data_IF_489785509869
#
_entry.id   IF_489785509869
#
_cell.length_a   1.000
_cell.length_b   1.000
_cell.length_c   1.000
_cell.angle_alpha   90.00
_cell.angle_beta   90.00
_cell.angle_gamma   90.00
#
_symmetry.space_group_name_H-M   'P 1'
#
loop_
_entity.id
_entity.type
_entity.pdbx_description
1 polymer ?
#
# COMPACT_ATOMS: atom_id res chain seq x y z
N UNK A 1 -12.12 -11.12 -67.67
CA UNK A 1 -11.38 -12.00 -66.66
C UNK A 1 -11.58 -13.59 -67.10
N UNK A 2 -11.04 -14.23 -68.44
CA UNK A 2 -11.02 -15.52 -68.64
C UNK A 2 -10.38 -16.46 -67.54
N UNK A 3 -11.12 -17.32 -66.63
CA UNK A 3 -10.59 -18.26 -65.33
C UNK A 3 -10.31 -19.29 -66.72
N UNK A 4 -8.74 -19.56 -66.79
CA UNK A 4 -8.16 -20.53 -67.60
C UNK A 4 -8.83 -21.99 -67.22
N UNK A 5 -9.38 -22.92 -67.30
CA UNK A 5 -9.24 -23.87 -67.17
C UNK A 5 -8.11 -24.77 -67.48
N UNK A 6 -7.67 -25.11 -66.50
CA UNK A 6 -6.39 -26.08 -66.13
C UNK A 6 -7.27 -27.76 -66.01
N UNK A 7 -6.57 -28.47 -66.55
CA UNK A 7 -6.79 -29.82 -67.41
C UNK A 7 -6.95 -30.38 -66.27
N UNK A 8 -8.07 -31.56 -65.83
CA UNK A 8 -7.86 -32.19 -64.66
C UNK A 8 -7.22 -33.37 -65.04
N UNK A 9 -5.86 -33.36 -64.04
CA UNK A 9 -4.86 -34.46 -63.83
C UNK A 9 -5.44 -35.83 -63.14
N UNK A 10 -6.00 -36.88 -64.13
CA UNK A 10 -6.45 -37.84 -62.94
C UNK A 10 -5.35 -38.39 -62.21
N UNK A 11 -3.77 -38.38 -62.57
CA UNK A 11 -2.89 -39.35 -61.88
C UNK A 11 -2.86 -38.49 -60.50
N UNK A 12 -2.77 -36.87 -60.33
CA UNK A 12 -2.12 -36.00 -58.75
C UNK A 12 -3.64 -36.36 -58.59
N UNK A 13 -4.65 -37.03 -58.95
CA UNK A 13 -6.28 -37.17 -57.74
C UNK A 13 -6.01 -38.23 -57.57
N UNK A 14 -5.58 -39.17 -58.10
CA UNK A 14 -5.53 -40.49 -57.73
C UNK A 14 -4.57 -40.47 -56.66
N UNK A 15 -3.23 -40.11 -56.87
CA UNK A 15 -1.81 -39.91 -56.10
C UNK A 15 -2.38 -39.28 -54.33
N UNK A 16 -3.32 -38.13 -54.49
CA UNK A 16 -3.95 -37.37 -53.73
C UNK A 16 -4.86 -38.24 -52.29
N UNK A 17 -5.83 -38.80 -53.60
CA UNK A 17 -6.50 -39.58 -52.90
C UNK A 17 -6.18 -40.95 -51.81
N UNK A 18 -4.96 -41.47 -52.66
CA UNK A 18 -4.47 -42.70 -51.86
C UNK A 18 -3.34 -41.81 -50.96
N UNK A 19 -2.94 -40.90 -50.71
CA UNK A 19 -2.33 -40.16 -49.48
C UNK A 19 -3.48 -39.88 -48.14
N UNK A 20 -4.35 -39.62 -48.59
CA UNK A 20 -5.81 -39.00 -47.57
C UNK A 20 -5.96 -40.57 -46.71
N UNK A 21 -6.15 -41.42 -47.71
CA UNK A 21 -6.75 -43.16 -47.05
C UNK A 21 -5.47 -43.45 -46.47
N UNK A 22 -4.23 -43.07 -46.49
CA UNK A 22 -3.08 -43.46 -45.55
C UNK A 22 -2.82 -42.84 -44.63
N UNK A 23 -3.33 -41.17 -44.45
CA UNK A 23 -3.60 -40.78 -43.20
C UNK A 23 -4.81 -41.12 -42.70
N UNK A 24 -5.71 -41.46 -42.97
CA UNK A 24 -6.71 -41.52 -42.25
C UNK A 24 -7.16 -43.18 -41.98
N UNK A 25 -6.56 -43.95 -42.62
CA UNK A 25 -6.30 -45.43 -41.98
C UNK A 25 -5.18 -45.98 -41.28
N UNK A 26 -4.24 -45.14 -40.22
CA UNK A 26 -2.82 -45.19 -39.80
C UNK A 26 -3.57 -45.38 -38.50
N UNK A 27 -3.67 -46.12 -37.51
CA UNK A 27 -4.51 -46.77 -35.77
C UNK A 27 -3.57 -45.81 -35.65
N UNK A 28 -4.13 -44.84 -34.75
CA UNK A 28 -3.47 -43.42 -33.57
C UNK A 28 -3.09 -44.50 -32.51
N UNK A 29 -3.15 -45.68 -32.38
CA UNK A 29 -2.60 -46.45 -31.25
C UNK A 29 -1.68 -47.67 -31.80
N UNK A 30 -0.82 -47.21 -32.57
CA UNK A 30 0.62 -48.06 -32.75
C UNK A 30 1.17 -47.72 -31.49
N UNK A 31 1.49 -48.99 -30.60
CA UNK A 31 2.50 -48.77 -29.79
C UNK A 31 3.34 -48.75 -29.89
N UNK A 32 4.10 -48.01 -29.63
CA UNK A 32 5.43 -47.53 -30.16
C UNK A 32 6.54 -48.71 -29.11
N UNK A 33 7.08 -49.92 -29.45
CA UNK A 33 7.92 -50.64 -28.80
C UNK A 33 8.51 -49.92 -27.65
N UNK A 34 8.44 -49.36 -26.67
CA UNK A 34 9.35 -49.32 -25.62
C UNK A 34 10.60 -49.55 -25.79
N UNK A 35 11.84 -48.60 -25.85
CA UNK A 35 12.74 -49.49 -26.29
C UNK A 35 12.72 -49.83 -24.73
N UNK A 36 14.19 -50.99 -24.87
CA UNK A 36 14.14 -51.41 -23.28
C UNK A 36 14.78 -50.13 -22.53
N UNK A 37 14.74 -50.27 -20.97
CA UNK A 37 14.96 -49.68 -20.11
C UNK A 37 16.60 -49.79 -20.00
N UNK A 38 17.54 -48.48 -20.39
CA UNK A 38 18.96 -48.78 -19.87
C UNK A 38 19.26 -48.08 -18.40
N UNK A 39 20.33 -48.92 -17.83
CA UNK A 39 20.17 -48.74 -16.38
C UNK A 39 19.93 -47.20 -15.38
N UNK A 40 19.43 -46.97 -14.30
CA UNK A 40 18.70 -45.30 -14.10
C UNK A 40 20.71 -44.97 -14.13
N UNK A 41 20.91 -44.37 -14.88
CA UNK A 41 22.38 -42.99 -14.56
C UNK A 41 21.97 -42.28 -13.69
N UNK A 42 22.94 -42.00 -12.32
CA UNK A 42 23.00 -41.55 -11.33
C UNK A 42 22.45 -39.86 -11.49
N UNK A 43 21.64 -39.70 -11.55
CA UNK A 43 20.90 -38.21 -11.85
C UNK A 43 21.71 -37.42 -10.89
N UNK A 44 22.48 -36.59 -11.46
CA UNK A 44 23.29 -35.13 -10.77
C UNK A 44 22.07 -34.14 -10.52
N UNK A 45 21.87 -34.41 -9.21
CA UNK A 45 20.99 -32.72 -8.80
C UNK A 45 21.31 -31.71 -9.32
N UNK A 46 20.54 -31.17 -10.25
CA UNK A 46 21.05 -29.95 -10.55
C UNK A 46 20.36 -29.10 -9.85
N UNK A 47 20.56 -27.97 -9.43
CA UNK A 47 19.99 -26.97 -8.49
C UNK A 47 18.49 -26.16 -8.74
N UNK A 48 17.95 -26.79 -7.86
CA UNK A 48 16.69 -26.53 -7.97
C UNK A 48 16.16 -25.10 -8.85
N UNK A 49 15.72 -24.80 -10.07
CA UNK A 49 15.85 -23.30 -10.60
C UNK A 49 14.34 -22.87 -9.52
N UNK A 50 14.51 -21.71 -8.96
CA UNK A 50 13.63 -21.58 -8.31
C UNK A 50 12.77 -20.94 -9.60
N UNK A 51 11.33 -21.96 -9.24
CA UNK A 51 10.10 -21.78 -9.81
C UNK A 51 9.78 -20.20 -9.76
N UNK A 52 9.43 -19.50 -10.22
CA UNK A 52 9.40 -17.96 -10.25
C UNK A 52 7.47 -18.52 -10.02
N UNK A 53 7.11 -18.20 -9.02
CA UNK A 53 5.47 -18.44 -8.82
C UNK A 53 4.75 -18.16 -10.36
N UNK A 54 4.43 -18.96 -11.00
CA UNK A 54 3.69 -18.45 -12.28
C UNK A 54 2.42 -17.68 -11.66
N UNK A 55 2.21 -16.07 -12.08
CA UNK A 55 1.23 -15.41 -11.55
C UNK A 55 -0.39 -16.62 -12.07
N UNK A 56 -1.18 -16.97 -11.42
CA UNK A 56 -2.28 -18.15 -11.30
C UNK A 56 -3.31 -16.73 -12.07
N UNK A 57 -3.31 -16.79 -12.97
CA UNK A 57 -4.49 -15.62 -13.95
C UNK A 57 -5.99 -15.64 -12.63
N UNK A 58 -6.34 -16.86 -11.98
CA UNK A 58 -7.68 -17.10 -11.40
C UNK A 58 -7.58 -16.73 -10.34
N UNK A 59 -6.09 -16.87 -9.77
CA UNK A 59 -6.19 -16.22 -8.16
C UNK A 59 -6.08 -14.65 -8.58
N UNK A 60 -5.86 -14.00 -9.57
CA UNK A 60 -5.56 -12.15 -9.65
C UNK A 60 -7.84 -12.20 -9.70
N UNK A 61 -8.31 -12.74 -10.84
CA UNK A 61 -9.87 -12.80 -11.05
C UNK A 61 -10.32 -12.92 -9.53
N UNK A 62 -10.23 -14.28 -8.70
CA UNK A 62 -10.75 -14.12 -7.37
C UNK A 62 -10.28 -12.92 -6.40
N UNK A 63 -9.09 -12.47 -6.75
CA UNK A 63 -8.77 -11.54 -5.64
C UNK A 63 -9.30 -9.56 -6.27
N UNK A 64 -9.89 -9.74 -7.59
CA UNK A 64 -10.29 -8.59 -7.93
C UNK A 64 -11.84 -8.66 -7.75
N UNK A 65 -12.72 -9.73 -8.00
CA UNK A 65 -13.91 -9.79 -8.01
C UNK A 65 -13.94 -10.05 -6.24
N UNK A 66 -12.93 -10.29 -5.28
CA UNK A 66 -13.47 -10.19 -4.30
C UNK A 66 -13.13 -8.35 -3.99
N UNK A 67 -12.58 -7.62 -4.11
CA UNK A 67 -11.91 -6.62 -4.50
C UNK A 67 -13.53 -5.43 -5.07
N UNK A 68 -13.58 -6.31 -5.58
CA UNK A 68 -15.38 -5.46 -6.57
C UNK A 68 -16.55 -5.87 -6.01
N UNK A 69 -16.72 -6.83 -5.19
CA UNK A 69 -18.32 -7.23 -4.51
C UNK A 69 -18.32 -5.62 -3.53
N UNK A 70 -19.36 -5.19 -3.33
CA UNK A 70 -20.23 -3.91 -2.61
C UNK A 70 -19.61 -4.13 -0.84
N UNK A 71 -19.23 -5.23 -0.64
CA UNK A 71 -19.34 -5.20 0.71
C UNK A 71 -17.86 -5.87 1.17
N UNK A 72 -16.73 -5.88 -0.14
CA UNK A 72 -15.17 -5.75 0.16
C UNK A 72 -14.69 -4.50 1.03
N UNK A 73 -13.95 -4.76 2.27
CA UNK A 73 -13.28 -3.71 2.94
C UNK A 73 -12.51 -3.10 2.01
N UNK A 74 -12.79 -2.34 1.49
CA UNK A 74 -11.76 -1.35 0.70
C UNK A 74 -10.47 -1.08 1.30
N UNK A 75 -9.35 -0.85 1.28
CA UNK A 75 -8.16 -0.51 2.25
C UNK A 75 -8.73 1.06 2.71
N UNK A 76 -8.99 1.81 1.84
CA UNK A 76 -9.47 3.34 2.18
C UNK A 76 -11.07 3.27 3.10
N UNK A 77 -12.03 2.10 3.23
CA UNK A 77 -12.87 2.02 4.03
C UNK A 77 -12.28 1.63 5.69
N UNK A 78 -11.72 0.59 5.43
CA UNK A 78 -10.90 0.11 6.71
C UNK A 78 -10.01 1.45 7.41
N UNK A 79 -9.44 2.20 6.42
CA UNK A 79 -8.41 2.96 7.11
C UNK A 79 -9.28 4.62 7.70
N UNK A 80 -10.71 4.89 7.39
CA UNK A 80 -11.60 5.51 7.83
C UNK A 80 -11.99 4.67 9.09
N UNK A 81 -12.46 3.85 9.45
CA UNK A 81 -13.08 2.98 10.09
C UNK A 81 -12.00 2.67 11.24
N UNK A 82 -10.85 2.39 11.07
CA UNK A 82 -9.71 2.45 12.39
C UNK A 82 -9.47 3.20 12.41
N UNK A 83 -9.22 4.33 11.74
CA UNK A 83 -8.71 5.47 12.49
C UNK A 83 -9.56 6.28 13.30
N UNK A 84 -10.81 6.07 12.96
CA UNK A 84 -12.70 6.19 14.33
C UNK A 84 -12.07 5.72 15.60
N UNK A 85 -11.44 4.14 15.74
CA UNK A 85 -11.28 3.19 16.51
C UNK A 85 -10.27 3.63 17.26
N UNK A 86 -9.07 4.32 16.90
CA UNK A 86 -8.05 4.60 17.35
C UNK A 86 -7.88 6.04 17.85
N UNK A 87 -9.36 7.14 18.02
CA UNK A 87 -9.09 8.33 18.73
C UNK A 87 -9.15 9.20 17.48
N UNK A 88 -8.91 9.04 16.24
CA UNK A 88 -8.41 9.86 15.12
C UNK A 88 -9.33 10.03 14.20
N UNK A 89 -9.23 10.86 13.42
CA UNK A 89 -10.49 11.56 12.23
C UNK A 89 -9.14 11.31 10.88
N UNK A 90 -9.85 10.90 10.02
CA UNK A 90 -8.84 10.92 8.50
C UNK A 90 -7.99 11.42 8.31
N UNK A 91 -8.71 12.62 8.51
CA UNK A 91 -8.37 14.24 7.48
C UNK A 91 -6.91 14.34 9.01
N UNK A 92 -6.70 13.70 10.19
CA UNK A 92 -5.85 13.74 11.41
C UNK A 92 -4.57 12.92 10.73
N UNK A 93 -4.93 11.71 10.28
CA UNK A 93 -3.75 10.55 9.55
C UNK A 93 -3.21 11.15 8.81
N UNK A 94 -4.38 11.53 7.68
CA UNK A 94 -3.28 11.40 6.26
C UNK A 94 -2.96 13.03 6.51
N UNK A 95 -3.02 14.16 7.03
CA UNK A 95 -2.61 15.66 7.23
C UNK A 95 -1.24 15.18 7.99
N UNK A 96 -0.96 16.55 7.29
CA UNK A 96 0.60 17.22 7.52
C UNK A 96 1.45 16.89 9.38
N UNK A 97 0.58 16.67 10.31
CA UNK A 97 1.06 16.59 11.77
C UNK A 97 2.21 15.71 11.68
N UNK A 98 3.29 16.45 12.55
CA UNK A 98 4.19 15.40 12.79
C UNK A 98 4.63 14.72 14.11
N UNK A 99 3.66 15.32 14.89
CA UNK A 99 3.28 14.65 16.46
C UNK A 99 2.96 13.16 16.57
N UNK A 100 3.88 13.03 17.44
CA UNK A 100 3.74 11.80 18.14
C UNK A 100 2.47 10.43 17.87
N UNK A 101 1.79 10.90 18.94
CA UNK A 101 0.71 10.25 18.46
C UNK A 101 -0.08 10.11 17.21
N UNK A 102 -0.16 11.25 16.66
CA UNK A 102 -0.40 10.75 14.96
C UNK A 102 0.59 9.87 14.17
N UNK A 103 1.53 9.96 13.95
CA UNK A 103 3.16 9.33 13.89
C UNK A 103 2.27 7.81 14.08
N UNK A 104 2.43 7.12 15.74
CA UNK A 104 2.22 6.04 16.26
C UNK A 104 0.81 5.58 15.37
N UNK A 105 -0.47 6.50 15.13
CA UNK A 105 -1.58 5.83 14.54
C UNK A 105 -1.01 5.64 13.23
N UNK A 106 -0.35 6.17 12.57
CA UNK A 106 0.22 6.47 11.06
C UNK A 106 0.93 5.14 11.06
N UNK A 107 1.76 4.68 11.75
CA UNK A 107 2.91 3.54 11.80
C UNK A 107 1.70 2.39 12.09
N UNK A 108 0.88 2.26 12.70
CA UNK A 108 -0.50 0.96 13.25
C UNK A 108 -0.55 0.93 11.93
N UNK A 109 -1.74 1.46 11.02
CA UNK A 109 -2.24 1.89 10.05
C UNK A 109 -1.56 1.27 8.58
N UNK A 110 -0.39 1.90 8.88
CA UNK A 110 0.86 1.50 7.80
C UNK A 110 0.90 0.12 7.62
N UNK A 111 1.24 -0.67 8.99
CA UNK A 111 1.33 -2.09 9.56
C UNK A 111 0.41 -3.32 9.20
N UNK A 112 -0.98 -2.24 9.44
CA UNK A 112 -2.22 -3.32 9.06
C UNK A 112 -2.99 -3.12 7.97
N UNK A 113 -2.24 -2.12 6.82
CA UNK A 113 -2.56 -2.10 5.21
C UNK A 113 -1.78 -3.39 4.68
N UNK A 114 -0.33 -3.21 5.50
CA UNK A 114 0.56 -4.31 4.56
C UNK A 114 0.31 -5.95 4.65
N UNK A 115 0.12 -6.02 6.15
CA UNK A 115 -0.50 -7.42 6.46
C UNK A 115 -1.69 -7.56 5.85
N UNK A 116 -2.74 -6.76 6.23
CA UNK A 116 -4.37 -7.00 5.79
C UNK A 116 -4.96 -7.38 4.33
N UNK A 117 -4.06 -6.66 3.93
CA UNK A 117 -4.31 -6.21 2.63
C UNK A 117 -3.18 -6.15 1.26
N UNK A 118 -1.91 -6.61 1.73
CA UNK A 118 -0.48 -7.01 0.73
C UNK A 118 -0.58 -5.91 0.00
N UNK A 119 -0.67 -4.46 0.36
CA UNK A 119 0.02 -3.26 -0.28
C UNK A 119 1.05 -2.93 -0.33
N UNK A 120 1.62 -2.52 -1.23
CA UNK A 120 3.09 -1.61 -1.48
C UNK A 120 3.16 -0.97 -1.23
N UNK A 121 4.78 -0.15 -0.09
CA UNK A 121 4.67 0.99 0.25
C UNK A 121 4.26 2.39 -0.18
N UNK A 122 4.82 2.18 -2.28
CA UNK A 122 3.58 3.38 -2.75
C UNK A 122 2.29 3.19 -2.82
N UNK A 123 1.69 2.59 -2.74
CA UNK A 123 0.52 2.09 -2.53
C UNK A 123 -0.40 2.68 -1.13
N UNK A 124 0.48 2.11 0.08
CA UNK A 124 0.54 2.92 1.45
C UNK A 124 0.57 4.22 1.34
N UNK A 125 1.70 5.06 0.69
CA UNK A 125 2.03 6.19 0.49
C UNK A 125 0.81 7.29 -0.24
N UNK A 126 0.13 6.98 -1.18
CA UNK A 126 -1.60 7.35 -1.92
C UNK A 126 -2.33 7.04 -0.94
N UNK A 127 -2.52 5.85 -0.25
CA UNK A 127 -3.84 6.34 0.71
C UNK A 127 -3.39 7.36 1.39
N UNK A 128 -2.19 7.44 2.49
CA UNK A 128 -1.91 8.23 3.76
C UNK A 128 -1.77 9.47 2.99
N UNK A 129 -1.76 9.64 1.83
CA UNK A 129 -0.90 11.23 1.07
C UNK A 129 0.31 11.73 1.77
N UNK A 130 1.57 10.69 1.77
CA UNK A 130 2.35 11.34 2.35
C UNK A 130 3.53 10.69 1.02
N UNK A 131 4.48 11.09 1.30
CA UNK A 131 6.14 10.62 0.22
C UNK A 131 6.39 9.32 0.80
N UNK A 132 6.84 8.22 -0.33
CA UNK A 132 6.90 6.59 0.07
C UNK A 132 7.96 6.47 0.65
N UNK A 133 9.08 8.04 1.04
CA UNK A 133 9.94 7.72 1.91
C UNK A 133 9.70 7.86 3.23
N UNK A 134 8.69 8.95 3.64
CA UNK A 134 8.18 9.33 4.53
C UNK A 134 7.65 7.58 5.55
N UNK A 135 6.95 6.68 4.15
CA UNK A 135 6.29 5.77 4.94
C UNK A 135 7.03 4.68 5.35
N UNK A 136 8.39 4.89 4.21
CA UNK A 136 9.85 3.83 4.57
C UNK A 136 9.89 3.76 5.96
N UNK A 137 10.03 5.18 6.42
CA UNK A 137 10.72 5.57 8.30
C UNK A 137 9.32 5.07 8.84
N UNK A 138 8.26 4.89 8.64
CA UNK A 138 7.30 4.18 9.57
C UNK A 138 7.43 2.73 9.59
N UNK A 139 7.77 2.05 8.87
CA UNK A 139 8.38 0.32 8.39
C UNK A 139 9.76 0.51 9.38
N UNK A 140 10.62 1.28 9.39
CA UNK A 140 12.13 1.09 10.37
C UNK A 140 11.49 1.32 11.22
N UNK A 141 10.71 0.98 11.94
CA UNK A 141 10.48 0.95 13.39
C UNK A 141 9.32 -0.14 13.66
N UNK A 142 9.73 -0.53 14.76
CA UNK A 142 8.68 -2.09 14.89
C UNK A 142 7.05 -1.20 14.93
N UNK A 143 6.28 -2.19 15.03
CA UNK A 143 4.92 -2.34 14.76
C UNK A 143 4.47 -1.54 16.71
N UNK A 144 3.95 -0.45 16.26
CA UNK A 144 3.20 -0.20 17.82
C UNK A 144 2.24 -0.91 18.46
N UNK A 145 2.51 -0.73 19.73
CA UNK A 145 0.86 -1.54 20.40
C UNK A 145 -0.21 -1.24 19.98
N UNK A 146 -1.11 -1.60 20.49
CA UNK A 146 -2.46 -0.61 20.31
C UNK A 146 -3.21 0.32 21.18
N UNK A 147 -1.87 0.21 22.17
CA UNK A 147 -2.67 1.21 23.50
C UNK A 147 -1.61 2.50 22.91
N UNK A 148 -0.21 2.37 22.64
CA UNK A 148 0.75 3.52 21.93
C UNK A 148 -0.26 4.10 21.02
N UNK A 149 -0.88 3.22 20.04
CA UNK A 149 -1.45 3.64 18.58
C UNK A 149 -2.87 4.64 19.14
N UNK A 150 -3.30 4.17 19.75
CA UNK A 150 -4.44 4.77 20.95
C UNK A 150 -4.64 5.94 20.91
N UNK A 151 -5.32 6.86 20.76
CA UNK A 151 -5.30 8.23 21.54
C UNK A 151 -6.37 8.03 23.01
N UNK A 152 -7.18 6.81 23.17
CA UNK A 152 -7.77 6.71 24.35
C UNK A 152 -6.96 6.11 25.20
N UNK A 153 -5.50 5.52 24.69
CA UNK A 153 -4.86 5.01 26.06
C UNK A 153 -3.70 5.26 26.04
N UNK A 154 -2.74 6.62 25.12
CA UNK A 154 -1.67 7.23 25.76
C UNK A 154 -2.38 8.50 26.14
N UNK A 155 -3.13 8.71 26.81
CA UNK A 155 -3.75 9.88 27.64
C UNK A 155 -3.35 10.27 28.84
N UNK A 156 -1.80 9.94 29.38
CA UNK A 156 -0.59 10.45 29.63
C UNK A 156 -0.05 11.44 28.87
N UNK A 157 0.54 11.16 28.31
CA UNK A 157 1.66 11.78 27.15
C UNK A 157 0.41 12.69 26.54
N UNK A 158 -0.37 12.14 25.85
CA UNK A 158 -1.36 12.99 24.88
C UNK A 158 -2.41 14.09 25.33
N UNK A 159 -2.18 13.63 26.59
CA UNK A 159 -3.58 14.98 27.64
C UNK A 159 -2.81 16.03 28.06
N UNK A 160 -1.36 15.96 28.50
CA UNK A 160 -0.13 16.52 29.11
C UNK A 160 0.00 17.79 27.91
N UNK A 161 0.62 16.84 26.52
CA UNK A 161 0.92 17.39 25.49
C UNK A 161 -0.29 18.62 25.31
N UNK A 162 -1.53 18.02 25.10
CA UNK A 162 -2.47 19.24 24.81
C UNK A 162 -2.43 20.09 25.52
N UNK A 163 -2.88 19.59 26.89
CA UNK A 163 -2.63 20.64 27.71
C UNK A 163 -1.46 21.59 28.15
N UNK A 164 -0.06 21.08 27.76
CA UNK A 164 0.99 21.95 27.58
C UNK A 164 1.24 23.01 26.51
N UNK A 165 0.67 22.61 25.06
CA UNK A 165 0.64 22.96 24.08
C UNK A 165 -0.83 24.07 24.46
N UNK A 166 -1.53 24.05 25.14
CA UNK A 166 -2.94 24.67 25.43
C UNK A 166 -2.16 26.12 26.43
N UNK A 167 -1.27 25.64 26.84
CA UNK A 167 -0.81 26.29 28.23
C UNK A 167 0.34 27.49 27.60
N UNK A 168 1.11 26.70 26.74
CA UNK A 168 2.21 27.38 25.69
C UNK A 168 1.48 28.21 24.86
N UNK A 169 0.01 27.73 24.55
CA UNK A 169 -0.55 28.74 23.53
C UNK A 169 -1.42 29.73 24.37
N UNK A 170 -1.70 29.63 25.45
CA UNK A 170 -2.53 30.51 26.23
C UNK A 170 -1.00 31.82 27.10
N UNK A 171 -0.44 31.42 27.05
CA UNK A 171 0.82 32.17 27.69
C UNK A 171 1.79 33.03 26.66
N UNK A 172 0.77 33.33 25.69
CA UNK A 172 1.72 34.41 24.64
C UNK A 172 3.02 33.72 23.93
N UNK A 173 3.43 32.66 23.98
CA UNK A 173 4.54 31.64 23.81
C UNK A 173 4.14 32.17 21.80
N UNK A 174 5.71 32.68 21.49
CA UNK A 174 6.23 32.44 19.90
C UNK A 174 5.48 31.08 18.98
N UNK A 175 5.18 31.49 17.76
CA UNK A 175 4.72 30.48 16.90
C UNK A 175 6.17 29.27 16.85
N UNK A 176 7.25 30.19 16.86
CA UNK A 176 8.34 29.96 16.48
C UNK A 176 9.22 28.89 17.83
N UNK A 177 9.03 29.02 18.94
CA UNK A 177 9.12 28.75 20.24
C UNK A 177 8.19 27.47 20.27
N UNK A 178 6.59 27.31 19.99
CA UNK A 178 5.64 26.30 20.47
C UNK A 178 6.27 25.48 18.97
N UNK A 179 6.50 25.76 17.63
CA UNK A 179 7.13 24.94 16.98
C UNK A 179 8.14 24.11 16.91
N UNK A 180 8.93 24.72 18.23
CA UNK A 180 10.27 24.21 18.04
C UNK A 180 9.91 22.92 19.48
N UNK A 181 9.43 23.34 20.78
CA UNK A 181 8.99 22.78 21.83
C UNK A 181 8.40 21.50 21.44
N UNK A 182 7.63 21.54 20.62
CA UNK A 182 6.55 20.66 19.93
C UNK A 182 6.74 19.70 18.83
N UNK A 183 7.86 20.32 18.29
CA UNK A 183 8.07 19.87 16.66
C UNK A 183 6.85 19.89 15.99
N UNK A 184 6.37 20.66 16.15
CA UNK A 184 5.12 20.74 15.16
C UNK A 184 5.41 22.00 14.28
N UNK A 185 5.02 22.08 12.88
CA UNK A 185 4.78 23.30 11.64
C UNK A 185 4.14 24.40 12.08
N UNK A 186 4.93 25.31 11.91
CA UNK A 186 4.02 26.74 12.25
C UNK A 186 2.70 26.88 11.83
N UNK A 187 2.31 25.98 10.46
CA UNK A 187 0.59 26.20 9.80
C UNK A 187 0.12 25.01 10.36
N UNK A 188 0.57 24.12 11.28
CA UNK A 188 -0.33 23.08 11.77
C UNK A 188 -0.54 23.74 13.41
N UNK A 189 0.02 24.61 14.03
CA UNK A 189 -0.78 25.47 15.30
C UNK A 189 -2.06 25.98 15.08
N UNK A 190 -2.17 26.42 14.04
CA UNK A 190 -3.61 26.78 13.90
C UNK A 190 -4.42 25.71 14.11
N UNK A 191 -4.45 25.21 13.53
CA UNK A 191 -5.13 23.99 13.01
C UNK A 191 -5.30 23.00 14.37
N UNK A 192 -4.56 23.03 15.38
CA UNK A 192 -4.04 22.28 16.45
C UNK A 192 -5.11 23.24 17.19
N UNK A 193 -5.36 24.74 17.45
CA UNK A 193 -5.61 25.63 18.38
C UNK A 193 -7.45 25.76 17.51
N UNK A 194 -7.61 25.56 16.39
CA UNK A 194 -9.24 25.54 16.48
C UNK A 194 -9.75 24.17 16.89
N UNK A 195 -8.57 23.03 17.25
CA UNK A 195 -9.39 21.81 17.19
C UNK A 195 -9.43 21.34 18.87
N UNK A 196 -8.81 22.53 19.56
CA UNK A 196 -8.61 22.71 20.90
C UNK A 196 -9.96 23.81 21.37
N UNK A 197 -10.72 24.43 20.44
CA UNK A 197 -11.50 25.63 20.66
C UNK A 197 -10.75 26.74 21.36
N UNK A 198 -9.56 27.01 20.87
CA UNK A 198 -8.58 28.32 21.42
C UNK A 198 -9.06 29.31 20.18
N UNK A 199 -8.96 30.37 20.30
CA UNK A 199 -9.34 32.05 19.60
C UNK A 199 -8.04 31.81 18.44
N UNK A 200 -8.09 31.75 17.25
CA UNK A 200 -6.95 32.27 16.40
C UNK A 200 -5.89 33.05 16.94
N UNK A 201 -4.71 33.45 16.98
CA UNK A 201 -4.04 34.78 16.98
C UNK A 201 -3.70 34.74 16.12
N UNK A 202 -3.88 36.33 15.61
CA UNK A 202 -3.31 37.13 14.57
C UNK A 202 -2.07 36.69 13.98
N UNK A 203 -1.69 36.13 13.14
CA UNK A 203 0.16 35.66 12.86
C UNK A 203 1.09 37.42 12.79
N UNK A 204 0.19 38.55 12.68
CA UNK A 204 0.65 39.44 12.17
C UNK A 204 0.80 40.84 13.38
N UNK A 205 0.46 40.34 14.95
CA UNK A 205 0.23 41.15 16.04
C UNK A 205 1.34 41.22 16.82
N UNK A 206 1.90 40.18 16.93
CA UNK A 206 3.67 40.03 17.81
C UNK A 206 4.51 41.12 17.33
N UNK A 207 4.06 42.42 17.27
CA UNK A 207 5.06 43.63 17.67
C UNK A 207 5.68 42.65 18.25
N UNK A 208 7.47 42.89 18.09
CA UNK A 208 8.40 42.89 19.44
C UNK A 208 7.78 43.89 20.16
N UNK A 209 7.84 43.26 21.50
CA UNK A 209 7.48 43.72 23.06
C UNK A 209 9.01 43.27 23.29
N UNK A 210 9.84 44.31 22.42
CA UNK A 210 11.07 44.28 22.51
C UNK A 210 10.96 44.54 24.86
N UNK A 211 11.19 43.54 24.75
CA UNK A 211 11.62 43.84 26.67
C UNK A 211 13.10 44.34 26.50
N UNK A 212 13.45 45.37 25.85
CA UNK A 212 14.67 46.39 26.12
C UNK A 212 14.11 47.29 27.20
N UNK A 213 13.57 47.13 28.43
CA UNK A 213 13.51 47.90 29.52
C UNK A 213 14.51 47.14 31.08
N UNK A 214 15.52 47.96 31.16
CA UNK A 214 16.28 48.24 32.28
C UNK A 214 16.64 46.58 33.59
N UNK A 215 18.04 46.63 33.17
CA UNK A 215 18.87 46.78 34.13
C UNK A 215 19.82 47.88 33.78
N UNK A 216 19.81 48.44 34.63
CA UNK A 216 20.57 49.65 34.66
C UNK A 216 21.38 49.02 35.82
#
# INVERSE_FOLDING_TARGET
>A
MTIANQPFDADAYCRNAAAIRNRLMKPRNAINGQKAISAPRPVERSPVRPVLAERNPFQFHVKAYRASSAFAKTPKTYLIRRSLELGFTLKEVVGPFIFLPFVMARRMLAWELREKFGLTELQISRLLKRDHSSIYQLFTHPRPTEEEASMRLALEPGVTFLRSFQNAYRSEVLYSEISAIYRITSRSIPILADRLGLQRRDLGSVKMRAKWKEVR
#
